data_IF_139026569115
#
_entry.id   IF_139026569115
#
_cell.length_a   1.000
_cell.length_b   1.000
_cell.length_c   1.000
_cell.angle_alpha   90.00
_cell.angle_beta   90.00
_cell.angle_gamma   90.00
#
_symmetry.space_group_name_H-M   'P 1'
#
loop_
_entity.id
_entity.type
_entity.pdbx_description
1 polymer ?
#
# COMPACT_ATOMS: atom_id res chain seq x y z
N UNK A 1 -47.37 -26.42 -13.08
CA UNK A 1 -47.15 -25.25 -12.43
C UNK A 1 -46.87 -24.07 -12.46
N UNK A 2 -46.51 -23.57 -13.84
CA UNK A 2 -45.97 -22.54 -13.84
C UNK A 2 -45.70 -21.68 -12.51
N UNK A 3 -44.85 -20.78 -12.16
CA UNK A 3 -44.30 -19.60 -11.41
C UNK A 3 -43.50 -19.03 -12.10
N UNK A 4 -43.49 -18.27 -13.21
CA UNK A 4 -42.74 -17.31 -13.76
C UNK A 4 -42.06 -16.10 -13.45
N UNK A 5 -41.31 -15.10 -13.35
CA UNK A 5 -41.27 -13.83 -13.24
C UNK A 5 -39.97 -13.62 -11.72
N UNK A 6 -39.03 -13.14 -12.34
CA UNK A 6 -38.10 -12.56 -11.37
C UNK A 6 -37.25 -11.93 -12.64
N UNK A 7 -37.32 -11.49 -12.96
CA UNK A 7 -36.62 -10.15 -14.13
C UNK A 7 -35.74 -9.38 -13.42
N UNK A 8 -34.23 -9.49 -13.23
CA UNK A 8 -33.07 -8.94 -12.30
C UNK A 8 -32.91 -7.90 -13.50
N UNK A 9 -33.69 -6.83 -13.13
CA UNK A 9 -33.81 -5.23 -13.95
C UNK A 9 -32.84 -4.52 -13.64
N UNK A 10 -31.37 -4.90 -13.79
CA UNK A 10 -30.77 -3.35 -14.05
C UNK A 10 -29.72 -2.78 -13.69
N UNK A 11 -28.69 -3.27 -13.19
CA UNK A 11 -27.62 -1.85 -12.21
C UNK A 11 -26.14 -2.63 -12.48
N UNK A 12 -25.85 -3.19 -13.12
CA UNK A 12 -24.52 -4.20 -13.46
C UNK A 12 -23.19 -2.98 -13.19
N UNK A 13 -22.65 -2.82 -12.09
CA UNK A 13 -21.46 -2.87 -11.53
C UNK A 13 -20.70 -3.67 -11.63
N UNK A 14 -19.68 -4.36 -12.34
CA UNK A 14 -18.62 -5.09 -11.92
C UNK A 14 -18.40 -4.89 -11.20
N UNK A 15 -18.04 -5.66 -10.26
CA UNK A 15 -17.08 -5.55 -8.89
C UNK A 15 -15.44 -5.58 -9.46
N UNK A 16 -14.77 -4.23 -8.82
CA UNK A 16 -13.60 -3.73 -9.44
C UNK A 16 -12.52 -5.23 -8.51
N UNK A 17 -11.09 -5.55 -9.09
CA UNK A 17 -10.11 -6.46 -8.52
C UNK A 17 -8.96 -5.46 -8.01
N UNK A 18 -9.60 -5.41 -7.02
CA UNK A 18 -7.96 -4.88 -6.11
C UNK A 18 -6.77 -5.64 -5.81
N UNK A 19 -5.53 -5.22 -6.38
CA UNK A 19 -4.45 -6.12 -6.01
C UNK A 19 -3.58 -5.21 -5.02
N UNK A 20 -3.31 -6.16 -3.85
CA UNK A 20 -2.62 -5.36 -2.37
C UNK A 20 -1.33 -5.58 -2.05
N UNK A 21 -0.40 -4.42 -1.90
CA UNK A 21 0.93 -4.49 -1.78
C UNK A 21 1.60 -3.64 -0.45
N UNK A 22 2.25 -5.04 0.18
CA UNK A 22 2.72 -4.80 1.62
C UNK A 22 3.98 -4.04 1.64
N UNK A 23 3.97 -3.39 2.80
CA UNK A 23 5.23 -2.32 2.94
C UNK A 23 6.68 -3.80 3.35
N UNK A 24 7.36 -2.93 3.90
CA UNK A 24 8.87 -3.50 4.27
C UNK A 24 8.58 -4.87 5.20
N UNK A 25 9.33 -5.73 5.81
CA UNK A 25 9.25 -6.27 7.05
C UNK A 25 7.47 -7.77 7.21
N UNK A 26 7.09 -6.85 6.11
CA UNK A 26 5.50 -7.65 6.35
C UNK A 26 5.18 -8.61 4.98
N UNK A 27 3.83 -8.86 5.20
CA UNK A 27 3.48 -9.95 4.02
C UNK A 27 2.07 -9.46 3.09
N UNK A 28 1.68 -10.24 2.75
CA UNK A 28 0.10 -10.61 1.86
C UNK A 28 -0.95 -10.34 3.34
N UNK A 29 -0.32 -11.34 4.58
CA UNK A 29 -1.27 -11.54 5.63
C UNK A 29 -1.66 -9.82 6.62
N UNK A 30 -0.98 -8.88 6.36
CA UNK A 30 -1.16 -7.23 6.53
C UNK A 30 -2.85 -6.90 6.07
N UNK A 31 -3.16 -7.55 4.95
CA UNK A 31 -4.17 -7.36 4.37
C UNK A 31 -5.59 -8.00 4.54
N UNK A 32 -5.49 -8.71 5.49
CA UNK A 32 -6.45 -9.75 5.81
C UNK A 32 -8.35 -9.19 6.30
N UNK A 33 -7.74 -8.20 6.68
CA UNK A 33 -8.80 -7.59 7.37
C UNK A 33 -9.23 -6.42 6.23
N UNK A 34 -8.69 -5.74 5.81
CA UNK A 34 -9.56 -5.20 4.67
C UNK A 34 -9.71 -5.85 2.92
N UNK A 35 -9.54 -6.76 3.16
CA UNK A 35 -9.15 -7.94 1.88
C UNK A 35 -10.67 -8.42 2.26
N UNK A 36 -10.98 -8.68 3.50
CA UNK A 36 -12.42 -9.19 3.90
C UNK A 36 -13.26 -8.00 4.01
N UNK A 37 -13.26 -6.99 4.28
CA UNK A 37 -13.89 -5.48 3.83
C UNK A 37 -14.42 -5.47 2.66
N UNK A 38 -13.32 -5.60 1.45
CA UNK A 38 -13.48 -5.54 0.20
C UNK A 38 -14.21 -6.88 -0.43
N UNK A 39 -14.22 -8.08 0.03
CA UNK A 39 -14.89 -9.01 -0.78
C UNK A 39 -16.18 -9.27 0.23
N UNK A 40 -16.59 -8.48 0.93
CA UNK A 40 -17.71 -8.25 1.70
C UNK A 40 -19.06 -7.70 0.54
N UNK A 41 -17.89 -6.39 0.85
CA UNK A 41 -18.87 -5.51 -0.34
C UNK A 41 -18.71 -5.91 -1.78
N UNK A 42 -18.60 -7.03 -2.73
CA UNK A 42 -18.34 -7.75 -3.78
C UNK A 42 -17.52 -7.56 -4.24
N UNK A 43 -16.42 -7.07 -3.96
CA UNK A 43 -15.16 -7.01 -4.89
C UNK A 43 -13.79 -8.05 -4.84
N UNK A 44 -13.20 -8.38 -5.83
CA UNK A 44 -12.26 -8.87 -5.65
C UNK A 44 -10.88 -8.22 -5.05
N UNK A 45 -10.46 -9.31 -4.17
CA UNK A 45 -8.65 -8.54 -3.74
C UNK A 45 -7.76 -9.93 -3.63
N UNK A 46 -7.06 -9.05 -3.69
CA UNK A 46 -5.53 -10.08 -4.30
C UNK A 46 -4.48 -9.43 -3.68
N UNK A 47 -4.16 -10.22 -2.39
CA UNK A 47 -3.03 -9.80 -1.28
C UNK A 47 -1.98 -10.80 -2.11
N UNK A 48 -0.42 -10.03 -2.37
CA UNK A 48 0.39 -10.61 -3.13
C UNK A 48 1.68 -10.86 -1.73
N UNK A 49 2.34 -11.80 -1.73
CA UNK A 49 3.58 -11.75 -0.94
C UNK A 49 4.43 -11.55 -1.95
N UNK A 50 5.44 -10.77 -1.39
CA UNK A 50 7.11 -10.19 -2.56
C UNK A 50 7.81 -11.45 -2.00
N UNK A 51 8.95 -11.03 -2.91
CA UNK A 51 9.74 -12.32 -2.69
C UNK A 51 10.80 -12.02 -1.14
N UNK A 52 10.76 -13.06 -0.63
CA UNK A 52 11.67 -13.25 0.04
C UNK A 52 10.50 -12.41 1.46
N UNK A 53 9.33 -12.18 1.56
CA UNK A 53 8.45 -11.95 2.33
C UNK A 53 6.77 -12.87 2.79
N UNK A 54 5.91 -12.56 3.41
CA UNK A 54 5.35 -13.52 4.46
C UNK A 54 5.49 -15.04 4.15
N UNK A 55 4.39 -15.81 3.19
CA UNK A 55 4.81 -16.69 3.05
C UNK A 55 5.53 -17.50 1.67
N UNK A 56 6.19 -16.79 1.18
CA UNK A 56 7.08 -16.60 -0.09
C UNK A 56 8.16 -17.66 0.79
N UNK A 57 8.56 -18.41 -0.14
CA UNK A 57 9.86 -19.30 0.19
C UNK A 57 11.38 -18.82 0.52
N UNK A 58 11.72 -17.95 -0.53
CA UNK A 58 12.82 -17.46 -0.54
C UNK A 58 13.13 -16.90 0.86
N UNK A 59 14.34 -16.62 1.73
CA UNK A 59 14.92 -15.90 2.49
C UNK A 59 15.36 -14.38 1.80
N UNK A 60 15.73 -13.73 2.92
CA UNK A 60 16.38 -12.28 2.35
C UNK A 60 17.81 -12.52 1.41
N UNK A 61 18.18 -13.35 2.16
CA UNK A 61 19.52 -13.53 1.60
C UNK A 61 20.05 -14.06 -0.19
N UNK A 62 18.32 -14.59 -0.63
CA UNK A 62 18.39 -15.59 -1.88
C UNK A 62 17.44 -14.02 -3.01
N UNK A 63 17.30 -12.89 -2.45
CA UNK A 63 16.52 -11.78 -2.98
C UNK A 63 17.61 -11.23 -3.48
N UNK A 64 18.41 -10.91 -4.43
CA UNK A 64 19.38 -10.18 -4.86
C UNK A 64 18.86 -8.53 -5.50
N UNK A 65 17.62 -8.41 -6.20
CA UNK A 65 17.45 -7.29 -7.08
C UNK A 65 16.32 -6.93 -6.42
N UNK A 66 16.06 -5.72 -6.75
CA UNK A 66 14.72 -5.12 -6.32
C UNK A 66 13.45 -5.42 -7.47
N UNK A 67 14.19 -6.12 -8.64
CA UNK A 67 12.96 -6.60 -9.78
C UNK A 67 12.49 -7.86 -9.12
N UNK A 68 13.87 -8.51 -8.52
CA UNK A 68 13.39 -10.12 -8.20
C UNK A 68 12.72 -9.71 -6.75
N UNK A 69 12.49 -9.18 -5.74
CA UNK A 69 11.97 -8.43 -5.27
C UNK A 69 10.40 -8.47 -5.54
N UNK A 70 10.56 -7.72 -6.65
CA UNK A 70 8.90 -7.44 -6.78
C UNK A 70 8.07 -8.48 -7.66
N UNK A 71 8.84 -9.49 -8.79
CA UNK A 71 8.68 -10.05 -9.46
C UNK A 71 7.27 -11.17 -9.34
N UNK A 72 7.07 -11.17 -8.22
CA UNK A 72 5.49 -12.04 -7.59
C UNK A 72 4.67 -11.05 -7.74
N UNK A 73 4.54 -9.91 -7.52
CA UNK A 73 3.67 -8.80 -8.23
C UNK A 73 3.38 -8.62 -10.12
N UNK A 74 4.51 -8.25 -10.43
CA UNK A 74 4.57 -8.48 -11.81
C UNK A 74 3.81 -9.62 -12.60
N UNK A 75 4.53 -10.37 -12.04
CA UNK A 75 3.49 -11.96 -12.49
C UNK A 75 2.26 -12.08 -12.18
N UNK A 76 1.67 -11.78 -11.11
CA UNK A 76 0.53 -11.65 -10.78
C UNK A 76 -0.28 -10.56 -11.56
N UNK A 77 0.22 -9.79 -12.23
CA UNK A 77 -0.33 -8.73 -12.72
C UNK A 77 -0.64 -9.33 -14.38
N UNK A 78 0.41 -9.68 -14.84
CA UNK A 78 0.59 -10.20 -16.33
C UNK A 78 -0.34 -11.22 -16.40
N UNK A 79 -0.23 -12.26 -15.47
CA UNK A 79 -1.33 -13.36 -15.65
C UNK A 79 -2.53 -12.79 -15.06
N UNK A 80 -2.98 -11.33 -15.53
CA UNK A 80 -4.34 -10.72 -15.59
C UNK A 80 -5.34 -11.37 -16.77
N UNK A 81 -6.44 -11.97 -16.87
CA UNK A 81 -6.96 -12.19 -17.91
C UNK A 81 -6.96 -10.69 -19.21
N UNK A 82 -6.69 -11.08 -20.74
CA UNK A 82 -7.12 -10.60 -21.60
C UNK A 82 -7.86 -8.68 -20.83
N UNK A 83 -7.37 -8.03 -21.02
CA UNK A 83 -8.22 -6.18 -20.90
C UNK A 83 -8.77 -5.93 -19.14
N UNK A 84 -8.48 -7.35 -18.15
CA UNK A 84 -8.99 -6.85 -17.10
C UNK A 84 -7.55 -6.06 -16.47
N UNK A 85 -8.11 -5.11 -15.58
CA UNK A 85 -7.36 -3.71 -15.33
C UNK A 85 -7.93 -4.09 -13.76
N UNK A 86 -6.51 -3.79 -12.99
CA UNK A 86 -6.59 -3.79 -10.99
C UNK A 86 -6.80 -2.49 -10.49
N UNK A 87 -7.42 -1.89 -9.61
CA UNK A 87 -6.57 -1.12 -8.64
C UNK A 87 -5.41 -1.50 -7.96
N UNK A 88 -4.29 -1.13 -7.99
CA UNK A 88 -3.19 -1.16 -7.40
C UNK A 88 -3.21 -0.94 -6.39
N UNK A 89 -3.50 -1.24 -4.88
CA UNK A 89 -3.07 -0.79 -3.93
C UNK A 89 -1.74 -1.23 -2.76
N UNK A 90 -0.82 0.37 -2.97
CA UNK A 90 0.44 0.01 -2.10
C UNK A 90 0.57 0.49 -0.98
N UNK A 91 0.94 -0.04 -0.05
CA UNK A 91 1.67 0.48 1.46
C UNK A 91 2.66 0.90 1.39
N UNK A 92 3.14 1.68 2.79
CA UNK A 92 4.59 2.11 2.83
C UNK A 92 5.91 2.11 2.03
N UNK A 93 6.54 1.30 1.87
CA UNK A 93 7.71 0.86 0.89
C UNK A 93 6.88 0.04 -0.50
N UNK A 94 5.97 -0.93 -0.37
CA UNK A 94 5.30 -1.12 -1.50
C UNK A 94 5.48 -0.30 -2.36
N UNK A 95 5.21 1.17 -2.43
CA UNK A 95 5.15 2.62 -2.89
C UNK A 95 6.22 2.01 -4.54
N UNK A 96 7.27 1.26 -3.93
CA UNK A 96 8.12 1.34 -5.08
C UNK A 96 7.93 0.09 -6.08
N UNK A 97 7.18 -0.84 -5.21
CA UNK A 97 7.30 -2.12 -6.52
C UNK A 97 5.69 -1.85 -7.05
N UNK A 98 4.47 -0.57 -6.15
CA UNK A 98 3.95 -0.79 -7.60
C UNK A 98 4.33 0.49 -8.58
N UNK A 99 5.20 1.60 -8.31
CA UNK A 99 5.66 2.20 -8.89
C UNK A 99 6.61 1.30 -10.19
N UNK A 100 7.07 0.74 -9.91
CA UNK A 100 8.27 -0.31 -11.49
C UNK A 100 7.17 -1.38 -11.64
N UNK A 101 5.65 -1.79 -10.91
CA UNK A 101 4.63 -2.78 -12.26
C UNK A 101 3.78 -1.43 -12.44
N UNK A 102 3.44 -0.01 -12.43
CA UNK A 102 3.20 0.72 -12.92
C UNK A 102 3.98 1.43 -14.58
N UNK A 103 5.48 1.35 -14.35
CA UNK A 103 6.07 1.48 -15.36
C UNK A 103 6.34 0.36 -16.21
N UNK A 104 6.06 -0.92 -15.30
CA UNK A 104 6.42 -2.37 -16.41
C UNK A 104 4.83 -2.88 -17.27
N UNK A 105 3.73 -2.57 -16.78
CA UNK A 105 2.47 -2.68 -16.78
C UNK A 105 1.57 -1.75 -16.83
N UNK A 106 2.12 -0.62 -17.35
CA UNK A 106 0.71 0.64 -17.01
C UNK A 106 -0.84 0.03 -17.58
N UNK A 107 -0.84 -0.71 -18.21
CA UNK A 107 -2.27 -1.39 -18.97
C UNK A 107 -2.85 -2.38 -18.52
N UNK A 108 -2.33 -2.61 -17.15
CA UNK A 108 -2.95 -3.34 -16.19
C UNK A 108 -3.82 -2.60 -14.84
N UNK A 109 -3.56 -1.81 -15.15
CA UNK A 109 -4.02 -0.77 -13.81
C UNK A 109 -5.26 0.22 -14.31
N UNK A 110 -6.12 -0.12 -13.51
CA UNK A 110 -6.92 1.31 -13.51
C UNK A 110 -6.55 2.07 -12.74
N UNK A 111 -6.19 2.24 -11.48
CA UNK A 111 -5.34 3.21 -10.65
C UNK A 111 -4.20 2.52 -10.20
N UNK A 112 -3.46 3.31 -9.26
CA UNK A 112 -2.48 2.99 -8.50
C UNK A 112 -2.79 3.95 -7.20
N UNK A 113 -2.89 3.10 -6.21
CA UNK A 113 -3.31 4.08 -4.74
C UNK A 113 -2.10 3.72 -3.65
N UNK A 114 -1.48 4.65 -3.29
CA UNK A 114 -0.32 4.96 -2.36
C UNK A 114 -1.20 5.12 -1.50
N UNK A 115 -1.28 4.11 -0.54
CA UNK A 115 -1.76 4.56 1.17
C UNK A 115 -0.60 4.36 2.17
N UNK A 116 -0.84 5.38 2.64
CA UNK A 116 0.50 5.83 3.39
C UNK A 116 2.24 5.18 2.47
N UNK A 117 2.31 5.36 1.10
CA UNK A 117 3.31 4.70 0.94
C UNK A 117 4.65 5.74 0.36
N UNK A 118 5.71 5.24 -0.27
CA UNK A 118 6.32 5.91 -0.50
C UNK A 118 5.92 6.22 -1.99
N UNK A 119 6.20 7.24 -2.37
CA UNK A 119 5.47 7.91 -3.91
C UNK A 119 6.91 8.29 -4.39
N UNK A 120 7.62 7.65 -5.46
CA UNK A 120 8.68 8.54 -6.35
C UNK A 120 8.35 9.25 -7.06
N UNK A 121 8.89 10.29 -7.76
CA UNK A 121 8.81 11.00 -9.06
C UNK A 121 9.12 10.62 -10.34
N UNK A 122 8.23 10.63 -11.21
CA UNK A 122 9.09 10.64 -12.87
C UNK A 122 10.55 11.47 -12.97
N UNK A 123 11.75 10.81 -13.29
CA UNK A 123 12.97 11.15 -13.69
C UNK A 123 13.90 11.49 -12.48
N UNK A 124 13.26 11.04 -11.33
CA UNK A 124 13.97 10.87 -9.91
C UNK A 124 14.39 9.35 -9.77
N UNK A 125 15.50 9.33 -9.37
CA UNK A 125 15.67 7.48 -8.88
C UNK A 125 14.69 7.52 -7.53
N UNK A 126 14.49 5.89 -7.30
CA UNK A 126 13.37 5.75 -6.44
C UNK A 126 14.07 5.90 -5.30
N UNK A 127 15.71 5.66 -4.91
CA UNK A 127 15.92 5.60 -3.85
C UNK A 127 16.44 6.92 -3.06
N UNK A 128 16.20 7.94 -4.00
CA UNK A 128 16.31 9.36 -3.60
C UNK A 128 14.72 10.04 -2.21
N UNK A 129 13.81 8.97 -2.69
CA UNK A 129 13.15 8.87 -1.60
C UNK A 129 13.17 8.24 -0.24
N UNK A 130 14.00 7.38 -0.31
CA UNK A 130 14.90 6.77 0.75
C UNK A 130 15.83 7.66 1.77
N UNK A 131 16.65 7.89 0.69
CA UNK A 131 17.49 8.95 1.09
C UNK A 131 16.77 10.22 1.90
N UNK A 132 15.32 11.07 1.65
CA UNK A 132 15.24 12.07 2.32
C UNK A 132 14.21 11.85 2.85
N UNK A 133 13.31 10.18 2.98
CA UNK A 133 12.79 9.90 4.13
C UNK A 133 13.56 10.22 5.55
N UNK A 134 14.58 9.36 5.25
CA UNK A 134 15.87 8.82 6.51
C UNK A 134 16.17 10.19 6.93
N UNK A 135 16.74 11.54 6.27
CA UNK A 135 17.45 12.40 6.39
C UNK A 135 16.13 13.08 7.32
N UNK A 136 14.80 12.68 6.52
CA UNK A 136 13.84 13.94 7.48
C UNK A 136 13.23 12.98 8.79
N UNK A 137 13.43 11.82 8.83
CA UNK A 137 12.96 11.31 10.28
C UNK A 137 14.48 11.12 11.21
N UNK A 138 15.60 10.86 10.39
CA UNK A 138 16.35 11.07 11.44
C UNK A 138 17.48 9.64 11.79
N UNK A 139 18.26 9.17 12.79
CA UNK A 139 18.86 7.78 12.95
C UNK A 139 17.65 7.35 14.41
N UNK A 140 17.51 8.29 15.31
CA UNK A 140 16.78 7.61 16.63
C UNK A 140 15.16 7.25 16.22
N UNK A 141 14.90 7.41 15.08
CA UNK A 141 13.30 7.77 14.50
C UNK A 141 12.91 5.89 14.66
N UNK A 142 14.22 4.84 14.39
CA UNK A 142 13.57 3.27 14.23
C UNK A 142 14.09 2.76 15.91
N UNK A 143 14.03 3.46 16.75
CA UNK A 143 14.37 2.69 18.16
C UNK A 143 15.00 1.46 17.98
N UNK A 144 14.25 -0.15 18.32
CA UNK A 144 14.95 -0.71 18.16
C UNK A 144 14.92 -1.83 17.42
N UNK A 145 14.75 -1.31 15.82
CA UNK A 145 14.67 -1.63 14.99
C UNK A 145 16.23 -2.31 14.58
N UNK A 146 16.54 -3.10 14.04
CA UNK A 146 18.01 -3.70 13.81
C UNK A 146 18.41 -3.76 11.96
N UNK A 147 19.38 -3.61 12.23
CA UNK A 147 20.44 -3.65 10.58
C UNK A 147 20.79 -5.64 11.09
N UNK A 148 20.23 -6.65 10.36
CA UNK A 148 21.20 -7.78 10.27
C UNK A 148 22.47 -7.95 9.26
N UNK A 149 23.70 -9.11 9.57
CA UNK A 149 24.11 -9.19 8.29
C UNK A 149 23.99 -9.78 7.03
N UNK A 150 24.65 -9.03 6.11
CA UNK A 150 24.23 -9.70 4.96
C UNK A 150 25.08 -11.07 5.03
N UNK A 151 24.15 -12.01 4.68
CA UNK A 151 25.17 -13.44 4.18
C UNK A 151 25.58 -13.81 3.00
N UNK A 152 24.79 -12.96 2.12
CA UNK A 152 25.26 -12.86 0.71
C UNK A 152 25.67 -11.92 0.13
N UNK A 153 27.20 -11.71 -0.19
CA UNK A 153 28.09 -10.89 -0.57
C UNK A 153 27.75 -10.35 -1.73
N UNK A 154 27.05 -10.92 -2.47
CA UNK A 154 26.12 -10.39 -3.88
C UNK A 154 25.32 -9.50 -3.81
N UNK A 155 24.77 -9.42 -2.77
CA UNK A 155 23.78 -8.47 -2.31
C UNK A 155 23.88 -7.21 -1.87
N UNK A 156 24.15 -5.84 -2.05
CA UNK A 156 24.28 -4.71 -2.20
C UNK A 156 23.89 -4.25 -0.59
N UNK A 157 24.26 -4.08 0.23
CA UNK A 157 23.67 -3.41 1.81
C UNK A 157 23.08 -4.38 2.61
N UNK A 158 23.02 -3.90 4.10
CA UNK A 158 22.28 -5.05 5.00
C UNK A 158 20.79 -5.10 5.07
N UNK A 159 20.33 -6.28 5.50
CA UNK A 159 18.92 -6.31 5.68
C UNK A 159 18.56 -5.85 6.91
N UNK A 160 17.16 -5.38 6.80
CA UNK A 160 16.13 -4.72 8.50
C UNK A 160 15.24 -5.49 8.60
N UNK A 161 14.92 -5.73 9.87
CA UNK A 161 13.99 -6.05 10.50
C UNK A 161 13.79 -4.92 11.89
N UNK A 162 12.11 -4.62 11.58
CA UNK A 162 11.08 -3.46 12.85
C UNK A 162 11.48 -4.36 13.89
N UNK A 163 11.61 -3.56 15.37
CA UNK A 163 11.58 -4.14 16.16
C UNK A 163 10.27 -3.93 16.63
N UNK A 164 10.26 -4.45 18.42
CA UNK A 164 8.76 -4.41 18.51
C UNK A 164 8.24 -3.16 19.35
N UNK A 165 9.66 -2.61 19.86
CA UNK A 165 8.51 -0.72 20.13
C UNK A 165 8.66 0.30 19.04
N UNK A 166 9.67 -0.30 18.08
CA UNK A 166 9.08 0.55 16.82
C UNK A 166 7.86 0.53 16.38
N UNK A 167 7.92 -0.95 16.21
CA UNK A 167 6.20 -1.56 15.45
C UNK A 167 5.09 -0.78 16.75
N UNK A 168 5.28 -1.25 17.75
CA UNK A 168 3.84 -1.22 18.84
C UNK A 168 3.58 0.84 18.93
N UNK A 169 5.10 1.46 18.77
CA UNK A 169 4.81 2.77 19.16
C UNK A 169 4.81 3.60 17.50
N UNK A 170 5.23 3.46 16.62
CA UNK A 170 4.80 3.90 15.20
C UNK A 170 4.46 3.29 14.56
N UNK A 171 4.05 2.06 14.25
CA UNK A 171 3.52 1.52 13.21
C UNK A 171 1.62 1.16 13.46
N UNK A 172 1.55 0.53 14.84
CA UNK A 172 0.51 -0.21 15.30
C UNK A 172 -0.07 0.38 16.04
N UNK A 173 0.02 1.77 16.69
CA UNK A 173 -0.10 2.72 17.55
C UNK A 173 -1.95 2.52 17.76
N UNK A 174 -2.75 2.86 16.54
CA UNK A 174 -4.08 2.93 16.47
C UNK A 174 -4.57 1.20 16.74
N UNK A 175 -4.07 0.09 15.89
CA UNK A 175 -3.96 -0.74 15.49
C UNK A 175 -4.66 -1.59 16.92
N UNK A 176 -4.94 -2.50 17.15
CA UNK A 176 -5.91 -3.89 17.89
C UNK A 176 -4.23 -4.37 18.67
N UNK A 177 -4.37 -4.73 19.67
CA UNK A 177 -3.07 -5.52 20.51
C UNK A 177 -3.15 -6.88 19.89
N UNK A 178 -4.14 -7.90 19.28
CA UNK A 178 -3.83 -8.99 18.62
C UNK A 178 -3.06 -9.08 17.54
N UNK A 179 -3.27 -7.67 16.83
CA UNK A 179 -2.61 -7.86 15.58
C UNK A 179 -1.33 -7.41 15.50
N UNK A 180 -0.95 -6.82 16.54
CA UNK A 180 0.73 -6.28 16.86
C UNK A 180 1.05 -7.72 17.17
N UNK A 181 0.37 -8.75 17.91
CA UNK A 181 1.14 -10.04 18.15
C UNK A 181 1.35 -10.43 17.24
N UNK A 182 0.41 -10.71 16.38
CA UNK A 182 0.35 -11.68 15.20
C UNK A 182 1.33 -11.13 13.99
N UNK A 183 1.92 -9.58 13.99
CA UNK A 183 2.81 -8.64 13.26
C UNK A 183 3.91 -9.17 13.78
N UNK A 184 4.14 -8.71 14.89
CA UNK A 184 5.40 -9.55 16.02
C UNK A 184 6.23 -11.09 15.20
N UNK A 185 4.96 -11.78 15.09
CA UNK A 185 5.28 -13.35 14.81
C UNK A 185 5.21 -13.58 13.46
N UNK A 186 5.23 -13.03 12.45
CA UNK A 186 5.45 -12.97 11.17
C UNK A 186 6.07 -12.31 10.53
N UNK A 187 7.04 -10.39 11.05
CA UNK A 187 7.39 -10.07 10.50
C UNK A 187 9.06 -10.88 9.82
N UNK A 188 9.53 -10.40 8.64
CA UNK A 188 10.77 -10.87 8.23
C UNK A 188 11.69 -9.74 7.78
N UNK A 189 12.90 -10.18 8.04
CA UNK A 189 14.15 -9.01 7.46
C UNK A 189 13.81 -8.94 6.26
N UNK A 190 13.98 -7.74 5.41
CA UNK A 190 14.44 -7.19 3.74
C UNK A 190 15.21 -6.23 3.71
N UNK A 191 15.70 -6.31 2.50
CA UNK A 191 16.57 -5.26 1.72
C UNK A 191 15.86 -3.85 1.43
N UNK A 192 16.50 -2.74 1.60
CA UNK A 192 16.14 -1.50 1.36
C UNK A 192 16.33 -1.21 -0.28
N UNK A 193 16.96 -2.33 -0.65
CA UNK A 193 17.66 -2.38 -2.32
C UNK A 193 18.66 -0.64 -2.89
N UNK A 194 19.04 -0.41 -1.86
CA UNK A 194 19.15 1.42 -2.08
C UNK A 194 20.39 1.50 -2.99
N UNK A 195 21.34 0.15 -3.03
CA UNK A 195 22.38 -0.02 -4.00
C UNK A 195 22.09 -0.16 -5.61
N UNK A 196 20.54 -1.35 -5.53
CA UNK A 196 20.14 -1.29 -6.60
C UNK A 196 19.93 -0.73 -7.82
N UNK A 197 20.48 -1.06 -9.14
CA UNK A 197 20.58 -0.47 -10.47
C UNK A 197 19.21 0.32 -10.82
N UNK A 198 18.15 -0.83 -10.61
CA UNK A 198 16.87 -0.17 -10.37
C UNK A 198 16.42 1.20 -10.00
N UNK A 199 16.48 1.09 -8.53
CA UNK A 199 16.43 2.13 -7.64
C UNK A 199 16.99 2.69 -7.59
N UNK A 200 18.38 3.04 -8.29
CA UNK A 200 19.53 4.18 -8.69
C UNK A 200 19.04 5.10 -9.82
N UNK A 201 18.17 4.45 -10.75
CA UNK A 201 18.02 4.73 -12.10
C UNK A 201 17.28 6.18 -12.35
N UNK A 202 17.51 7.09 -12.36
CA UNK A 202 16.68 8.55 -12.77
C UNK A 202 15.53 8.18 -14.07
N UNK A 203 16.16 7.50 -14.93
CA UNK A 203 15.18 7.13 -16.17
C UNK A 203 14.56 5.59 -16.33
N UNK A 204 14.50 5.32 -15.10
CA UNK A 204 13.56 4.01 -14.95
C UNK A 204 11.97 4.27 -14.58
N UNK A 205 11.79 5.35 -14.02
CA UNK A 205 10.40 5.81 -13.89
C UNK A 205 10.41 6.88 -15.20
N UNK A 206 9.15 6.77 -16.35
CA UNK A 206 8.88 7.61 -17.54
C UNK A 206 7.63 8.18 -16.96
N UNK A 207 7.12 9.36 -18.15
CA UNK A 207 6.06 10.04 -18.31
C UNK A 207 5.18 9.24 -18.69
N UNK A 208 5.76 8.95 -20.28
CA UNK A 208 4.45 8.08 -20.71
C UNK A 208 3.83 6.64 -20.21
N UNK A 209 4.71 6.15 -18.96
CA UNK A 209 4.01 5.30 -18.34
C UNK A 209 4.01 5.13 -16.62
N UNK A 210 4.49 5.11 -16.08
CA UNK A 210 4.09 5.24 -14.65
C UNK A 210 3.47 6.71 -14.15
N UNK A 211 4.17 7.66 -15.19
CA UNK A 211 3.60 8.78 -15.16
C UNK A 211 2.01 9.53 -15.65
N UNK A 212 1.80 8.69 -16.72
CA UNK A 212 0.38 8.26 -17.28
C UNK A 212 -0.47 7.51 -16.35
N UNK A 213 -0.33 6.82 -15.31
CA UNK A 213 -0.95 5.92 -14.66
C UNK A 213 -2.06 7.27 -13.66
N UNK A 214 -2.94 6.88 -14.08
CA UNK A 214 -3.76 7.22 -13.06
C UNK A 214 -3.17 6.89 -10.94
N UNK A 215 -2.89 7.83 -10.82
CA UNK A 215 -2.32 7.92 -9.10
C UNK A 215 -2.83 8.20 -8.00
N UNK A 216 -3.13 7.95 -6.86
CA UNK A 216 -3.86 8.46 -5.75
C UNK A 216 -2.89 8.18 -4.90
N UNK A 217 -2.77 9.56 -3.92
CA UNK A 217 -2.14 9.31 -3.01
C UNK A 217 -3.47 9.40 -1.87
N UNK A 218 -3.23 8.15 -0.30
CA UNK A 218 -4.21 8.45 0.50
C UNK A 218 -3.19 8.80 1.91
N UNK A 219 -3.04 9.83 2.30
CA UNK A 219 -2.32 11.02 3.08
C UNK A 219 -3.12 10.26 4.46
N UNK A 220 -2.62 9.16 5.16
CA UNK A 220 -3.21 8.64 6.49
C UNK A 220 -2.52 9.75 7.60
N UNK A 221 -3.24 10.53 8.16
CA UNK A 221 -3.14 11.82 9.51
C UNK A 221 -2.75 11.34 10.57
N UNK A 222 -2.94 10.14 10.89
CA UNK A 222 -2.41 9.92 12.38
C UNK A 222 -1.33 9.10 12.48
N UNK A 223 -0.82 8.82 11.19
CA UNK A 223 0.64 7.68 10.67
C UNK A 223 1.97 8.48 11.31
N UNK A 224 2.31 7.89 12.50
CA UNK A 224 3.53 7.65 13.24
C UNK A 224 5.03 7.13 12.22
N UNK A 225 4.50 6.42 11.34
CA UNK A 225 5.76 6.07 10.44
C UNK A 225 6.24 6.29 9.40
N UNK A 226 5.30 7.05 8.37
CA UNK A 226 5.32 7.82 7.82
C UNK A 226 4.57 9.06 8.18
N UNK A 227 4.95 10.11 8.31
CA UNK A 227 4.41 11.49 8.92
C UNK A 227 3.75 11.60 7.96
N UNK A 228 2.31 12.17 7.80
CA UNK A 228 1.37 12.87 6.88
C UNK A 228 2.68 14.78 6.65
N UNK A 229 2.98 14.72 7.08
CA UNK A 229 3.53 16.22 6.88
C UNK A 229 4.92 15.83 5.50
N UNK A 230 5.64 14.27 5.29
CA UNK A 230 6.37 13.77 4.55
C UNK A 230 5.28 13.12 3.60
N UNK A 231 4.42 12.55 3.62
CA UNK A 231 3.27 12.35 2.83
C UNK A 231 3.11 13.09 2.24
N UNK A 232 3.09 14.18 1.86
CA UNK A 232 2.24 15.53 1.33
C UNK A 232 3.73 16.25 0.61
N UNK A 233 4.68 15.93 1.21
CA UNK A 233 5.92 16.71 0.70
C UNK A 233 6.25 15.56 -0.57
N UNK A 234 6.22 14.29 -0.67
CA UNK A 234 6.25 12.81 -1.49
C UNK A 234 4.94 13.56 -2.67
N UNK A 235 3.91 13.74 -2.00
CA UNK A 235 2.64 14.51 -3.08
C UNK A 235 3.07 15.41 -3.70
N UNK A 236 3.28 16.64 -3.11
CA UNK A 236 3.96 17.74 -4.05
C UNK A 236 4.70 17.96 -4.98
N UNK A 237 5.71 16.39 -5.02
CA UNK A 237 6.75 16.68 -5.84
C UNK A 237 6.53 15.67 -7.18
N UNK A 238 5.13 15.12 -7.16
CA UNK A 238 4.59 14.29 -7.98
C UNK A 238 3.27 14.73 -8.89
N UNK A 239 3.97 14.90 -9.95
CA UNK A 239 3.04 15.48 -11.05
C UNK A 239 1.51 14.98 -11.32
N UNK A 240 0.34 15.40 -11.08
CA UNK A 240 -0.62 14.97 -12.22
C UNK A 240 -1.05 13.54 -10.51
N UNK A 241 -0.69 13.83 -9.74
CA UNK A 241 -1.47 12.80 -8.43
C UNK A 241 -3.06 13.33 -7.55
N UNK A 242 -4.04 12.50 -7.43
CA UNK A 242 -4.34 13.15 -6.53
C UNK A 242 -4.23 12.66 -5.19
N UNK A 243 -4.59 13.47 -4.46
CA UNK A 243 -4.24 13.55 -3.45
C UNK A 243 -5.38 13.75 -2.07
N UNK A 244 -5.82 12.36 -1.05
CA UNK A 244 -7.13 12.15 -0.25
C UNK A 244 -6.76 11.93 0.83
N UNK A 245 -7.40 12.24 2.15
CA UNK A 245 -6.69 11.89 3.79
C UNK A 245 -7.52 11.02 4.07
N UNK A 246 -7.30 10.32 5.19
CA UNK A 246 -7.60 9.33 6.09
C UNK A 246 -7.38 9.96 7.33
N UNK A 247 -7.99 10.00 8.31
CA UNK A 247 -7.78 10.08 9.76
C UNK A 247 -8.20 8.89 10.12
N UNK A 248 -8.13 8.84 11.74
CA UNK A 248 -8.60 7.82 12.73
C UNK A 248 -7.83 6.74 12.50
N UNK A 249 -6.52 6.60 11.56
CA UNK A 249 -6.12 5.43 11.00
C UNK A 249 -4.39 5.54 11.44
N UNK A 250 -3.47 4.67 11.87
CA UNK A 250 -2.20 4.31 12.10
C UNK A 250 -1.51 3.99 10.72
N UNK A 251 -0.11 3.83 10.51
CA UNK A 251 0.47 3.76 9.79
C UNK A 251 -0.10 2.19 8.66
N UNK A 252 -0.63 1.16 9.80
CA UNK A 252 -1.46 -0.08 9.70
C UNK A 252 -2.73 0.00 8.90
N UNK A 253 -3.15 1.41 8.68
CA UNK A 253 -4.29 1.74 7.83
C UNK A 253 -5.40 0.46 7.43
N UNK A 254 -4.50 -0.62 7.25
CA UNK A 254 -5.67 -1.52 6.26
C UNK A 254 -5.98 -2.60 7.84
N UNK A 255 -5.52 -2.87 8.92
CA UNK A 255 -5.56 -2.94 10.33
C UNK A 255 -6.07 -2.25 11.30
N UNK A 256 -5.95 -1.21 11.43
CA UNK A 256 -6.51 -0.24 12.21
C UNK A 256 -8.20 0.30 11.93
N UNK A 257 -8.24 0.66 10.56
CA UNK A 257 -9.39 1.12 10.16
C UNK A 257 -9.52 0.56 8.65
N UNK A 258 -9.79 -0.89 8.59
CA UNK A 258 -10.51 -1.72 7.57
C UNK A 258 -11.42 -1.69 6.82
N UNK A 259 -12.36 -0.91 7.16
CA UNK A 259 -13.56 -0.85 6.81
C UNK A 259 -13.81 0.61 5.67
N UNK A 260 -13.00 1.90 6.58
CA UNK A 260 -12.89 3.05 5.98
C UNK A 260 -11.94 2.38 4.92
N UNK A 261 -10.80 2.15 5.29
CA UNK A 261 -9.93 1.33 3.91
C UNK A 261 -10.63 1.44 2.67
N UNK A 262 -11.17 0.08 3.02
CA UNK A 262 -12.41 -0.78 2.14
C UNK A 262 -13.37 0.50 1.13
N UNK A 263 -13.81 1.20 1.90
CA UNK A 263 -14.83 2.41 1.57
C UNK A 263 -14.07 3.52 0.61
N UNK A 264 -13.21 3.94 1.37
CA UNK A 264 -12.24 4.50 -0.07
C UNK A 264 -11.50 4.05 -0.65
N UNK A 265 -11.14 2.73 -0.99
CA UNK A 265 -10.57 2.25 -2.35
C UNK A 265 -11.88 2.30 -3.04
N UNK A 266 -12.99 1.67 -2.40
CA UNK A 266 -14.33 1.32 -3.27
C UNK A 266 -14.66 3.05 -4.19
N UNK A 267 -14.42 4.22 -3.54
CA UNK A 267 -14.66 5.18 -3.70
C UNK A 267 -14.08 5.81 -4.89
N UNK A 268 -12.75 5.67 -4.72
CA UNK A 268 -11.25 5.44 -5.63
C UNK A 268 -11.31 4.80 -6.83
N UNK A 269 -12.19 3.49 -6.50
CA UNK A 269 -12.31 2.55 -7.92
C UNK A 269 -13.53 3.21 -8.67
N UNK A 270 -14.32 3.54 -8.39
CA UNK A 270 -15.58 3.68 -8.84
C UNK A 270 -15.71 5.45 -9.81
N UNK A 271 -14.43 6.15 -9.00
CA UNK A 271 -14.50 7.40 -9.62
C UNK A 271 -13.66 7.17 -11.17
N UNK A 272 -14.04 7.52 -12.21
CA UNK A 272 -13.86 7.44 -13.41
C UNK A 272 -12.77 8.94 -13.81
N UNK A 273 -11.34 8.40 -14.37
CA UNK A 273 -10.37 9.46 -14.20
C UNK A 273 -11.03 11.19 -15.15
N UNK A 274 -11.88 11.64 -15.26
CA UNK A 274 -12.56 12.90 -15.56
C UNK A 274 -13.41 13.47 -14.49
N UNK A 275 -12.14 14.77 -14.11
CA UNK A 275 -12.72 15.95 -13.81
C UNK A 275 -13.57 16.26 -12.48
N UNK A 276 -14.80 14.91 -12.50
CA UNK A 276 -15.63 15.11 -10.91
C UNK A 276 -14.95 15.27 -9.88
N UNK A 277 -15.11 17.00 -9.22
CA UNK A 277 -14.53 17.33 -7.90
C UNK A 277 -14.23 16.51 -6.95
N UNK A 278 -13.26 15.55 -6.31
CA UNK A 278 -13.10 14.90 -5.19
C UNK A 278 -12.75 15.57 -4.03
N UNK A 279 -12.81 17.24 -4.50
CA UNK A 279 -12.65 18.28 -3.46
C UNK A 279 -14.04 18.34 -2.92
N UNK A 280 -14.32 17.79 -1.71
CA UNK A 280 -15.57 18.38 -0.57
C UNK A 280 -16.40 17.18 -1.00
N UNK A 281 -16.57 15.99 -1.53
CA UNK A 281 -17.97 14.88 -0.82
C UNK A 281 -17.53 13.67 0.44
N UNK A 282 -17.73 14.07 1.31
CA UNK A 282 -17.90 13.04 2.50
C UNK A 282 -16.56 12.19 2.75
N UNK A 283 -15.92 12.52 3.71
CA UNK A 283 -14.86 12.17 5.30
C UNK A 283 -15.70 12.55 6.21
N UNK A 284 -17.10 13.11 6.50
CA UNK A 284 -17.97 13.72 8.08
C UNK A 284 -19.05 12.79 8.25
N UNK A 285 -18.87 11.60 7.24
CA UNK A 285 -20.56 10.57 8.18
C UNK A 285 -19.27 9.23 8.74
N UNK A 286 -18.21 9.17 8.83
CA UNK A 286 -17.62 7.98 9.31
C UNK A 286 -17.05 8.82 11.13
N UNK A 287 -16.91 10.23 11.33
CA UNK A 287 -16.98 10.24 12.87
C UNK A 287 -18.48 10.58 13.57
N UNK A 288 -19.87 10.61 13.12
CA UNK A 288 -20.59 10.34 13.82
C UNK A 288 -21.18 8.69 13.93
N UNK A 289 -20.47 7.90 13.03
CA UNK A 289 -20.70 5.90 13.68
C UNK A 289 -20.08 5.89 14.64
N UNK A 290 -18.32 6.41 14.94
CA UNK A 290 -18.05 6.30 16.12
C UNK A 290 -18.33 7.36 17.71
N UNK A 291 -18.99 8.17 17.48
CA UNK A 291 -19.71 9.08 18.42
C UNK A 291 -21.06 8.22 19.05
N UNK A 292 -21.25 7.18 18.49
CA UNK A 292 -22.79 6.79 18.89
C UNK A 292 -22.30 5.37 19.58
N UNK A 293 -21.40 5.03 19.19
CA UNK A 293 -20.70 3.94 19.74
C UNK A 293 -20.01 4.40 21.11
N UNK A 294 -19.90 5.62 21.64
CA UNK A 294 -18.93 5.78 23.00
C UNK A 294 -20.72 5.90 24.11
N UNK A 295 -21.45 6.56 23.20
CA UNK A 295 -22.52 7.11 23.96
C UNK A 295 -23.52 5.80 24.46
N UNK A 296 -23.16 4.61 23.72
CA UNK A 296 -24.01 3.05 24.48
C UNK A 296 -23.28 2.75 25.64
N UNK A 297 -21.86 3.15 26.03
CA UNK A 297 -21.13 2.33 26.93
C UNK A 297 -21.01 3.41 28.51
N UNK A 298 -22.00 4.27 28.45
CA UNK A 298 -21.97 4.93 29.45
C UNK A 298 -23.24 5.23 30.09
N UNK A 299 -24.45 4.16 29.67
CA UNK A 299 -25.56 4.08 30.77
C UNK A 299 -25.24 2.91 31.21
#
# INVERSE_FOLDING_TARGET
>A
MELTGGEDNGGGGQGHHFVLVHGMCHGAWCWYKAATALRRAGHRATAVDMAGSGAHPARVGEVRTFEEYSRPLLDALAALPPRERVVLVAHSNGGFSAALAAERLPERLAAVVFLTASLPAVGRPMVATIEEYLGFVGAEFFLDSRQLEQENPEIPGNPEIFGPNFMARMLYQLSPPEDLTLALSLVRPVNRFAGDAAMRDAGLLTRERYGSARRVVVVVEDDLGIPAEFQRRMASRSDGVEVVQLAGADHMAMISSPAMVADLLITIANTHGHGDDIRSKRVHEAAAYVQSQTDCVSE
#
